data_IF_751077312349
#
_entry.id   IF_751077312349
#
_cell.length_a   1.000
_cell.length_b   1.000
_cell.length_c   1.000
_cell.angle_alpha   90.00
_cell.angle_beta   90.00
_cell.angle_gamma   90.00
#
_symmetry.space_group_name_H-M   'P 1'
#
loop_
_entity.id
_entity.type
_entity.pdbx_description
1 polymer ?
#
# COMPACT_ATOMS: atom_id res chain seq x y z
N UNK A 1 -0.90 8.69 -26.03
CA UNK A 1 -0.61 10.46 -25.65
C UNK A 1 -0.22 10.41 -23.81
N UNK A 2 -0.24 9.30 -23.53
CA UNK A 2 -0.01 8.76 -21.93
C UNK A 2 1.98 8.83 -21.88
N UNK A 3 2.44 8.06 -23.07
CA UNK A 3 3.83 8.61 -23.17
C UNK A 3 4.18 9.87 -23.11
N UNK A 4 3.64 10.67 -23.75
CA UNK A 4 3.80 11.82 -24.02
C UNK A 4 3.58 13.16 -22.59
N UNK A 5 2.46 12.24 -21.71
CA UNK A 5 2.65 12.95 -20.39
C UNK A 5 3.43 12.50 -19.67
N UNK A 6 3.47 11.18 -19.42
CA UNK A 6 5.33 10.71 -18.47
C UNK A 6 6.45 11.56 -19.10
N UNK A 7 6.71 11.24 -20.60
CA UNK A 7 8.07 12.30 -20.72
C UNK A 7 7.98 13.74 -20.01
N UNK A 8 7.11 14.61 -20.84
CA UNK A 8 6.51 15.84 -20.39
C UNK A 8 6.36 16.07 -18.77
N UNK A 9 6.17 15.45 -18.05
CA UNK A 9 5.98 15.27 -16.66
C UNK A 9 7.72 14.87 -15.79
N UNK A 10 8.21 13.99 -16.56
CA UNK A 10 9.60 13.76 -16.39
C UNK A 10 10.60 14.58 -16.52
N UNK A 11 10.47 15.34 -17.86
CA UNK A 11 11.23 16.43 -17.77
C UNK A 11 11.11 18.00 -17.18
N UNK A 12 9.37 17.94 -16.66
CA UNK A 12 8.94 18.87 -16.10
C UNK A 12 9.67 19.07 -14.52
N UNK A 13 9.98 17.56 -13.85
CA UNK A 13 10.35 17.63 -12.94
C UNK A 13 11.93 17.87 -12.84
N UNK A 14 12.27 17.49 -13.32
CA UNK A 14 14.17 17.91 -14.03
C UNK A 14 14.31 19.51 -13.87
N UNK A 15 13.54 20.53 -14.62
CA UNK A 15 13.38 22.14 -14.27
C UNK A 15 12.51 22.33 -12.95
N UNK A 16 11.34 22.11 -12.50
CA UNK A 16 10.96 22.53 -11.13
C UNK A 16 10.56 21.52 -10.52
N UNK A 17 11.53 21.21 -9.40
CA UNK A 17 12.13 20.28 -8.11
C UNK A 17 10.44 20.62 -7.35
N UNK A 18 9.16 20.16 -7.69
CA UNK A 18 8.23 20.64 -6.83
C UNK A 18 7.22 19.02 -6.82
N UNK A 19 6.87 18.71 -5.64
CA UNK A 19 6.00 17.20 -5.08
C UNK A 19 4.99 17.53 -5.94
N UNK A 20 4.26 18.41 -5.84
CA UNK A 20 2.74 18.54 -6.68
C UNK A 20 2.90 18.02 -8.00
N UNK A 21 4.10 18.56 -8.79
CA UNK A 21 4.72 18.04 -10.26
C UNK A 21 4.85 16.46 -10.30
N UNK A 22 4.59 15.75 -9.56
CA UNK A 22 4.38 14.47 -9.65
C UNK A 22 3.07 13.39 -9.67
N UNK A 23 2.05 14.28 -9.47
CA UNK A 23 0.49 14.08 -9.37
C UNK A 23 -0.16 13.77 -10.87
N UNK A 24 0.22 14.54 -11.65
CA UNK A 24 -0.11 14.52 -13.10
C UNK A 24 0.41 12.64 -13.50
N UNK A 25 2.04 12.72 -13.20
CA UNK A 25 2.83 12.20 -13.78
C UNK A 25 2.01 10.65 -13.41
N UNK A 26 1.81 10.56 -12.08
CA UNK A 26 1.57 9.21 -11.29
C UNK A 26 -0.11 9.33 -11.36
N UNK A 27 -0.99 9.73 -11.93
CA UNK A 27 -2.01 9.41 -12.47
C UNK A 27 -2.14 8.99 -13.91
N UNK A 28 -1.54 9.57 -14.55
CA UNK A 28 -0.77 9.36 -16.29
C UNK A 28 -0.23 7.87 -16.04
N UNK A 29 0.37 7.64 -15.01
CA UNK A 29 0.65 6.31 -14.70
C UNK A 29 -0.11 5.03 -14.47
N UNK A 30 -1.37 5.50 -13.46
CA UNK A 30 -2.23 4.75 -13.55
C UNK A 30 -3.18 4.50 -14.32
N UNK A 31 -3.43 5.34 -15.60
CA UNK A 31 -4.20 5.52 -16.93
C UNK A 31 -3.18 4.60 -17.78
N UNK A 32 -2.23 4.65 -17.78
CA UNK A 32 -1.27 3.90 -18.90
C UNK A 32 -1.19 1.85 -17.94
N UNK A 33 -1.58 1.79 -16.88
CA UNK A 33 -1.95 0.48 -16.76
C UNK A 33 -3.00 0.07 -16.72
N UNK A 34 -4.11 1.18 -16.74
CA UNK A 34 -5.91 0.57 -17.51
C UNK A 34 -5.57 0.09 -19.33
N UNK A 35 -4.52 1.35 -19.43
CA UNK A 35 -4.52 1.31 -21.47
C UNK A 35 -3.81 0.29 -21.61
N UNK A 36 -2.47 -0.90 -20.96
CA UNK A 36 -1.64 -1.34 -21.25
C UNK A 36 -2.75 -2.76 -21.27
N UNK A 37 -3.50 -2.71 -20.38
CA UNK A 37 -4.43 -4.56 -20.29
C UNK A 37 -4.72 -4.75 -21.82
N UNK A 38 -5.57 -3.78 -23.01
CA UNK A 38 -5.84 -4.36 -23.74
C UNK A 38 -4.29 -4.82 -25.05
N UNK A 39 -3.46 -4.02 -24.73
CA UNK A 39 -2.48 -4.14 -25.22
C UNK A 39 -1.39 -5.54 -25.33
N UNK A 40 -1.01 -5.57 -23.85
CA UNK A 40 -0.27 -7.06 -23.42
C UNK A 40 -1.58 -8.00 -24.13
N UNK A 41 -2.20 -8.50 -24.30
CA UNK A 41 -3.86 -9.64 -24.30
C UNK A 41 -4.03 -9.74 -25.72
N UNK A 42 -4.37 -8.47 -26.22
CA UNK A 42 -4.42 -8.61 -28.55
C UNK A 42 -5.47 -9.45 -28.19
N UNK A 43 -6.77 -9.18 -27.45
CA UNK A 43 -8.07 -9.93 -27.36
C UNK A 43 -9.02 -8.99 -26.72
N UNK A 44 -10.09 -9.33 -27.24
CA UNK A 44 -11.28 -8.10 -26.99
C UNK A 44 -12.37 -8.88 -25.88
N UNK A 45 -12.28 -10.08 -25.63
CA UNK A 45 -12.83 -11.03 -24.59
C UNK A 45 -12.06 -11.21 -23.38
N UNK A 46 -12.29 -10.31 -22.39
CA UNK A 46 -11.77 -10.19 -20.98
C UNK A 46 -12.54 -10.45 -20.22
N UNK A 47 -11.88 -11.52 -18.60
CA UNK A 47 -12.87 -11.52 -17.46
C UNK A 47 -12.25 -10.30 -17.09
N UNK A 48 -13.30 -9.67 -15.95
CA UNK A 48 -12.89 -8.42 -14.99
C UNK A 48 -11.70 -8.67 -14.69
N UNK A 49 -11.75 -9.77 -14.08
CA UNK A 49 -10.64 -10.54 -13.16
C UNK A 49 -9.09 -10.21 -13.64
N UNK A 50 -9.04 -10.65 -15.08
CA UNK A 50 -7.38 -10.27 -15.84
C UNK A 50 -7.23 -9.21 -15.87
N UNK A 51 -7.75 -8.02 -15.77
CA UNK A 51 -7.44 -6.53 -15.59
C UNK A 51 -7.36 -6.18 -14.47
N UNK A 52 -7.61 -6.61 -13.36
CA UNK A 52 -7.38 -6.35 -11.88
C UNK A 52 -5.80 -7.10 -11.85
N UNK A 53 -5.50 -8.10 -12.22
CA UNK A 53 -4.26 -9.26 -11.78
C UNK A 53 -3.42 -7.88 -12.61
N UNK A 54 -3.49 -7.54 -13.56
CA UNK A 54 -2.46 -6.80 -14.51
C UNK A 54 -1.73 -5.24 -13.35
N UNK A 55 -3.44 -4.62 -12.90
CA UNK A 55 -3.37 -3.57 -12.04
C UNK A 55 -3.19 -3.85 -10.53
N UNK A 56 -2.84 -5.10 -9.79
CA UNK A 56 -2.35 -5.13 -9.31
C UNK A 56 -0.47 -5.61 -9.19
N UNK A 57 -0.24 -6.28 -10.42
CA UNK A 57 1.21 -6.50 -10.57
C UNK A 57 1.74 -5.11 -10.79
N UNK A 58 0.83 -4.31 -11.72
CA UNK A 58 1.64 -3.02 -12.07
C UNK A 58 1.68 -1.93 -11.12
N UNK A 59 0.71 -1.91 -10.00
CA UNK A 59 0.71 -1.23 -8.78
C UNK A 59 1.99 -1.22 -7.82
N UNK A 60 2.00 -2.83 -7.73
CA UNK A 60 3.61 -3.15 -6.98
C UNK A 60 4.60 -2.94 -7.84
N UNK A 61 4.85 -2.65 -8.99
CA UNK A 61 6.04 -2.31 -9.47
C UNK A 61 6.21 -0.80 -9.51
N UNK A 62 5.17 -0.01 -9.56
CA UNK A 62 4.51 1.44 -9.16
C UNK A 62 5.31 1.75 -7.83
N UNK A 63 4.90 1.04 -6.64
CA UNK A 63 5.53 1.18 -5.46
C UNK A 63 7.30 0.64 -5.52
N UNK A 64 7.39 -0.45 -6.04
CA UNK A 64 9.12 -0.70 -6.04
C UNK A 64 9.86 0.59 -6.87
N UNK A 65 9.54 1.14 -7.94
CA UNK A 65 10.03 2.29 -8.67
C UNK A 65 9.81 3.28 -7.85
N UNK A 66 9.22 3.81 -6.56
CA UNK A 66 8.74 5.02 -5.93
C UNK A 66 9.68 4.69 -4.59
N UNK A 67 9.65 3.42 -4.20
CA UNK A 67 11.31 3.10 -3.04
C UNK A 67 12.32 3.17 -4.12
N UNK A 68 12.90 2.90 -5.22
CA UNK A 68 13.94 3.46 -5.33
C UNK A 68 14.56 4.84 -5.42
N UNK A 69 13.22 5.67 -6.50
CA UNK A 69 13.24 6.61 -6.23
C UNK A 69 13.61 7.24 -4.87
N UNK A 70 12.86 7.21 -3.94
CA UNK A 70 12.69 7.65 -2.54
C UNK A 70 14.32 7.30 -1.86
N UNK A 71 14.98 6.05 -2.03
CA UNK A 71 16.22 5.73 -1.56
C UNK A 71 17.24 6.93 -2.08
N UNK A 72 17.33 6.94 -3.74
CA UNK A 72 18.05 7.71 -4.70
C UNK A 72 17.84 9.19 -4.32
N UNK A 73 17.24 9.98 -4.08
CA UNK A 73 16.52 11.15 -3.54
C UNK A 73 16.10 11.37 -2.53
N UNK A 74 17.11 11.64 -1.50
CA UNK A 74 16.82 11.96 -0.21
C UNK A 74 16.46 13.45 0.53
N UNK A 75 16.56 14.29 -0.45
CA UNK A 75 16.21 15.62 -0.29
C UNK A 75 14.62 16.39 -0.01
N UNK A 76 13.66 15.64 -0.69
CA UNK A 76 12.41 16.33 -1.19
C UNK A 76 11.30 15.20 -0.97
N UNK A 77 10.09 15.09 -0.92
CA UNK A 77 8.75 14.62 -0.66
C UNK A 77 8.53 14.09 -1.73
N UNK A 78 9.12 14.02 -3.15
CA UNK A 78 8.87 13.55 -4.35
C UNK A 78 8.19 12.14 -4.84
N UNK A 79 8.34 11.18 -3.92
CA UNK A 79 7.97 9.74 -3.99
C UNK A 79 6.29 9.83 -3.52
N UNK A 80 5.45 10.67 -2.51
CA UNK A 80 4.73 10.65 -1.91
C UNK A 80 3.21 10.66 -2.81
N UNK A 81 3.59 11.21 -4.10
CA UNK A 81 2.03 10.54 -5.04
C UNK A 81 2.38 9.67 -5.22
N UNK A 82 3.47 8.92 -6.17
CA UNK A 82 3.79 7.67 -6.66
C UNK A 82 3.69 6.67 -6.00
N UNK A 83 3.60 6.39 -4.25
CA UNK A 83 3.63 5.76 -3.28
C UNK A 83 2.09 5.62 -3.17
N UNK A 84 1.05 6.99 -3.37
CA UNK A 84 0.04 6.73 -3.11
C UNK A 84 -0.79 6.06 -4.19
N UNK A 85 -0.57 6.50 -5.65
CA UNK A 85 -1.06 6.29 -7.17
C UNK A 85 -0.73 4.46 -6.98
N UNK A 86 0.59 4.40 -6.87
CA UNK A 86 0.97 2.81 -6.88
C UNK A 86 0.11 2.14 -5.61
N UNK A 87 -0.26 2.22 -4.70
CA UNK A 87 -0.40 1.55 -3.36
C UNK A 87 -1.97 1.94 -3.52
N UNK A 88 -2.56 2.27 -4.07
CA UNK A 88 -4.03 2.35 -4.22
C UNK A 88 -4.27 1.78 -5.31
N UNK A 89 -3.57 1.63 -6.58
CA UNK A 89 -3.85 0.74 -8.10
C UNK A 89 -3.76 -0.80 -7.20
N UNK A 90 -2.20 -1.07 -6.68
CA UNK A 90 -2.64 -2.27 -5.82
C UNK A 90 -3.43 -2.96 -5.19
N UNK A 91 -4.15 -2.06 -4.09
CA UNK A 91 -5.38 -2.40 -3.11
C UNK A 91 -6.64 -2.72 -4.32
N UNK A 92 -7.13 -1.64 -4.89
CA UNK A 92 -8.12 -1.25 -5.68
C UNK A 92 -8.21 -3.00 -6.68
N UNK A 93 -6.80 -3.27 -7.58
CA UNK A 93 -6.70 -4.28 -8.23
C UNK A 93 -7.07 -5.76 -7.17
N UNK A 94 -6.26 -5.64 -5.62
CA UNK A 94 -6.54 -6.70 -5.01
C UNK A 94 -8.26 -6.95 -4.57
N UNK A 95 -8.35 -5.75 -4.51
CA UNK A 95 -10.05 -6.11 -3.57
C UNK A 95 -10.90 -6.47 -4.49
N UNK A 96 -10.68 -5.64 -5.81
CA UNK A 96 -12.07 -6.23 -6.69
C UNK A 96 -11.92 -7.04 -7.25
N UNK A 97 -10.67 -8.46 -7.27
CA UNK A 97 -10.98 -9.34 -7.52
C UNK A 97 -11.92 -10.40 -7.29
N UNK A 98 -12.71 -10.82 -8.05
CA UNK A 98 -14.25 -11.24 -7.67
C UNK A 98 -13.10 -12.86 -7.28
N UNK A 99 -13.47 -13.00 -6.30
CA UNK A 99 -13.10 -14.84 -5.55
C UNK A 99 -13.93 -15.20 -5.07
N UNK A 100 -14.79 -16.46 -5.53
CA UNK A 100 -15.97 -17.18 -4.71
C UNK A 100 -14.69 -17.99 -3.51
N UNK A 101 -13.80 -18.12 -3.43
CA UNK A 101 -13.06 -18.87 -2.26
C UNK A 101 -12.45 -18.07 -1.19
N UNK A 102 -13.06 -18.78 -0.23
CA UNK A 102 -12.71 -18.21 1.12
C UNK A 102 -11.24 -18.07 1.32
N UNK A 103 -10.41 -18.98 0.74
CA UNK A 103 -9.09 -19.00 1.28
C UNK A 103 -8.45 -17.86 0.19
N UNK A 104 -9.18 -17.44 -0.75
CA UNK A 104 -8.20 -16.75 -1.60
C UNK A 104 -8.67 -15.25 -0.53
N UNK A 105 -9.94 -15.34 -0.04
CA UNK A 105 -10.10 -13.75 0.83
C UNK A 105 -9.11 -13.75 1.94
N UNK A 106 -8.85 -15.02 2.75
CA UNK A 106 -8.11 -14.97 3.51
C UNK A 106 -6.58 -14.73 3.54
N UNK A 107 -6.14 -15.07 2.24
CA UNK A 107 -4.68 -14.91 1.47
C UNK A 107 -4.86 -13.34 1.31
N UNK A 108 -6.01 -12.40 1.10
CA UNK A 108 -6.32 -11.23 0.72
C UNK A 108 -6.29 -10.52 2.15
N UNK A 109 -6.30 -10.69 2.97
CA UNK A 109 -6.31 -10.60 4.53
C UNK A 109 -5.14 -10.57 4.89
N UNK A 110 -4.48 -11.61 4.87
CA UNK A 110 -2.98 -11.73 5.04
C UNK A 110 -1.68 -10.86 4.27
N UNK A 111 -1.96 -10.43 3.35
CA UNK A 111 -1.40 -9.68 2.13
C UNK A 111 -1.35 -8.09 2.21
N UNK A 112 -2.90 -7.41 3.03
CA UNK A 112 -3.06 -6.22 3.70
C UNK A 112 -2.37 -6.32 4.74
N UNK A 113 -2.26 -7.64 5.74
CA UNK A 113 -1.71 -7.59 7.32
C UNK A 113 0.02 -7.51 6.93
N UNK A 114 0.56 -8.32 5.41
CA UNK A 114 1.52 -7.88 4.89
C UNK A 114 2.13 -6.41 4.89
N UNK A 115 1.39 -5.61 4.03
CA UNK A 115 0.96 -4.22 3.91
C UNK A 115 1.26 -3.18 4.68
N UNK A 116 0.80 -3.68 5.83
CA UNK A 116 0.43 -3.05 7.19
C UNK A 116 2.06 -3.01 8.16
N UNK A 117 2.46 -4.22 7.39
CA UNK A 117 4.01 -4.67 8.70
C UNK A 117 4.88 -3.94 7.68
N UNK A 118 4.46 -4.08 6.09
CA UNK A 118 5.99 -3.39 5.18
C UNK A 118 6.01 -1.61 5.45
N UNK A 119 4.99 -0.96 6.09
CA UNK A 119 4.34 0.38 6.24
C UNK A 119 5.57 0.52 7.11
N UNK A 120 6.18 -0.37 8.13
CA UNK A 120 7.22 0.25 9.67
C UNK A 120 8.48 0.27 8.99
N UNK A 121 8.77 -0.70 7.62
CA UNK A 121 10.04 -0.80 7.07
C UNK A 121 10.12 0.79 6.41
N UNK A 122 9.26 0.87 5.87
CA UNK A 122 9.35 2.18 4.66
C UNK A 122 8.98 3.40 5.27
N UNK A 123 8.54 3.36 6.18
CA UNK A 123 7.77 4.45 7.48
C UNK A 123 6.87 5.58 6.73
N UNK A 124 6.01 4.93 5.86
CA UNK A 124 5.05 5.61 5.18
C UNK A 124 3.65 5.26 5.65
N UNK A 125 2.97 6.49 6.15
CA UNK A 125 1.58 6.22 6.83
C UNK A 125 0.60 5.81 5.73
N UNK A 126 0.92 5.78 4.35
CA UNK A 126 -0.26 5.27 3.09
C UNK A 126 -0.02 3.99 3.19
N UNK A 127 0.19 3.34 3.09
CA UNK A 127 0.72 1.74 3.63
C UNK A 127 -0.15 1.21 5.04
N UNK A 128 -0.33 1.46 6.13
CA UNK A 128 -0.67 1.38 7.17
C UNK A 128 -2.46 1.56 6.99
N UNK A 129 -2.81 2.80 6.08
CA UNK A 129 -4.00 3.25 5.50
C UNK A 129 -4.69 2.02 4.93
N UNK A 130 -4.22 2.01 3.73
CA UNK A 130 -4.49 1.21 2.83
C UNK A 130 -4.48 -0.48 3.36
N UNK A 131 -3.56 -0.60 3.95
CA UNK A 131 -3.65 -2.25 4.78
C UNK A 131 -4.51 -2.12 5.44
N UNK A 132 -5.05 -1.37 6.34
CA UNK A 132 -6.08 -1.37 7.11
C UNK A 132 -7.36 -1.67 6.89
N UNK A 133 -7.53 -0.58 5.55
CA UNK A 133 -9.02 -0.80 5.02
C UNK A 133 -8.65 -2.00 4.41
N UNK A 134 -8.01 -2.93 3.73
CA UNK A 134 -8.21 -3.96 3.02
C UNK A 134 -8.64 -5.08 4.30
N UNK A 135 -7.94 -4.77 5.39
CA UNK A 135 -8.05 -5.60 6.51
C UNK A 135 -9.57 -5.29 7.33
N UNK A 136 -10.29 -4.22 7.27
CA UNK A 136 -11.53 -3.70 7.80
C UNK A 136 -12.78 -4.42 6.49
N UNK A 137 -12.53 -4.09 5.31
CA UNK A 137 -13.02 -4.97 4.03
C UNK A 137 -13.59 -6.43 4.43
N UNK A 138 -12.18 -7.27 4.45
CA UNK A 138 -12.39 -8.50 5.14
C UNK A 138 -13.30 -8.54 6.41
N UNK A 139 -13.02 -8.08 7.17
CA UNK A 139 -13.94 -7.86 8.46
C UNK A 139 -15.15 -7.76 8.35
N UNK A 140 -15.05 -6.88 7.34
CA UNK A 140 -17.50 -6.45 7.29
C UNK A 140 -17.57 -7.66 6.51
N UNK A 141 -16.76 -8.21 5.75
CA UNK A 141 -17.07 -9.87 4.80
C UNK A 141 -17.79 -10.61 5.99
N UNK A 142 -16.60 -11.02 6.87
CA UNK A 142 -16.98 -11.99 7.37
C UNK A 142 -17.99 -11.41 8.50
N UNK A 143 -18.01 -10.35 8.73
CA UNK A 143 -19.57 -9.67 9.84
C UNK A 143 -20.42 -9.81 9.13
N UNK A 144 -20.68 -10.03 7.75
CA UNK A 144 -22.21 -9.87 6.96
C UNK A 144 -22.44 -11.14 6.51
N UNK A 145 -21.21 -12.03 5.61
CA UNK A 145 -21.28 -13.43 5.56
C UNK A 145 -21.48 -14.72 6.33
N UNK A 146 -20.21 -14.64 6.86
CA UNK A 146 -19.77 -15.50 7.71
C UNK A 146 -20.64 -15.31 8.94
N UNK A 147 -20.75 -14.48 9.51
CA UNK A 147 -21.47 -14.28 11.41
C UNK A 147 -22.80 -13.87 11.06
N UNK A 148 -23.44 -13.66 9.88
CA UNK A 148 -24.50 -12.91 10.27
C UNK A 148 -25.59 -12.89 11.20
N UNK A 149 -25.45 -14.48 12.12
CA UNK A 149 -26.42 -14.48 12.69
C UNK A 149 -25.89 -14.48 14.34
N UNK A 150 -24.34 -14.45 14.68
CA UNK A 150 -23.80 -14.92 15.86
C UNK A 150 -23.61 -13.49 16.89
N UNK A 151 -24.24 -12.92 17.78
CA UNK A 151 -23.93 -12.29 18.38
C UNK A 151 -22.60 -11.72 18.86
N UNK A 152 -22.03 -13.07 19.39
CA UNK A 152 -20.48 -13.31 19.87
C UNK A 152 -19.66 -12.37 18.66
N UNK A 153 -19.66 -12.85 17.75
CA UNK A 153 -19.04 -11.60 16.27
C UNK A 153 -18.64 -10.15 16.83
N UNK A 154 -19.51 -9.48 16.88
CA UNK A 154 -19.37 -7.46 17.17
C UNK A 154 -18.43 -7.61 18.78
N UNK A 155 -19.01 -8.59 19.69
CA UNK A 155 -18.51 -8.56 20.88
C UNK A 155 -16.65 -8.89 20.73
N UNK A 156 -16.89 -10.22 20.14
CA UNK A 156 -14.91 -10.68 20.06
C UNK A 156 -14.02 -9.28 19.15
N UNK A 157 -14.94 -9.01 18.33
CA UNK A 157 -14.21 -7.62 17.56
C UNK A 157 -14.11 -6.53 18.59
N UNK A 158 -14.96 -6.29 19.38
CA UNK A 158 -14.97 -5.04 20.18
C UNK A 158 -13.97 -5.21 21.13
N UNK A 159 -13.67 -6.43 21.93
CA UNK A 159 -12.71 -6.68 22.41
C UNK A 159 -11.65 -6.74 21.74
N UNK A 160 -11.25 -7.26 20.81
CA UNK A 160 -9.97 -7.22 19.85
C UNK A 160 -9.83 -5.54 19.60
N UNK A 161 -10.57 -4.97 19.42
CA UNK A 161 -9.85 -3.47 19.33
C UNK A 161 -9.82 -3.39 20.35
N UNK A 162 -10.39 -2.91 21.64
CA UNK A 162 -10.01 -2.74 22.88
C UNK A 162 -8.59 -3.00 23.10
N UNK A 163 -8.08 -4.35 22.57
CA UNK A 163 -6.98 -4.60 23.16
C UNK A 163 -5.83 -4.38 22.53
N UNK A 164 -6.10 -4.06 21.23
CA UNK A 164 -5.07 -3.05 20.04
C UNK A 164 -4.95 -1.93 20.18
N UNK A 165 -6.08 -1.34 21.02
CA UNK A 165 -6.03 0.06 21.89
C UNK A 165 -5.20 0.55 22.60
N UNK A 166 -5.25 -0.78 23.90
CA UNK A 166 -4.67 -0.97 25.23
C UNK A 166 -3.34 -1.47 24.67
N UNK A 167 -2.56 -2.49 23.10
CA UNK A 167 -1.28 -2.39 23.07
C UNK A 167 -0.47 -1.19 22.26
N UNK A 168 -1.37 -0.28 21.46
CA UNK A 168 -0.86 0.79 21.50
C UNK A 168 -0.85 1.36 22.49
N UNK A 169 -1.15 1.96 23.42
CA UNK A 169 -1.32 2.97 24.48
C UNK A 169 0.16 2.28 25.84
N UNK A 170 0.37 1.18 25.49
CA UNK A 170 1.62 0.24 26.09
C UNK A 170 3.15 0.16 25.28
N UNK A 171 2.39 0.75 24.10
CA UNK A 171 3.81 0.57 23.27
C UNK A 171 4.35 1.99 23.24
N UNK A 172 3.01 2.98 23.30
CA UNK A 172 3.89 4.54 23.33
C UNK A 172 4.22 4.44 24.21
N UNK A 173 3.38 4.10 25.62
CA UNK A 173 4.21 4.38 27.33
C UNK A 173 5.63 4.08 27.39
N UNK A 174 5.98 2.83 26.87
CA UNK A 174 6.85 2.57 26.69
C UNK A 174 8.40 2.49 25.61
N UNK A 175 7.77 3.36 24.63
CA UNK A 175 8.71 4.12 23.27
C UNK A 175 9.99 3.97 23.43
N UNK A 176 9.94 5.04 24.25
CA UNK A 176 11.69 5.04 24.67
C UNK A 176 12.46 3.94 25.16
N UNK A 177 11.55 3.01 25.97
CA UNK A 177 12.33 1.82 26.64
C UNK A 177 12.78 0.57 25.25
N UNK A 178 11.93 1.05 24.69
CA UNK A 178 11.91 -0.31 23.52
C UNK A 178 13.04 0.21 22.29
N UNK A 179 12.63 1.63 21.78
CA UNK A 179 13.87 2.14 21.14
C UNK A 179 14.96 1.95 21.77
N UNK A 180 15.38 2.06 22.74
CA UNK A 180 16.93 2.12 23.42
C UNK A 180 17.45 0.21 23.48
N UNK A 181 16.10 -0.60 23.36
CA UNK A 181 16.25 -2.14 23.87
C UNK A 181 17.06 -2.56 22.38
N UNK A 182 15.93 -1.94 21.27
CA UNK A 182 16.31 -2.54 19.49
C UNK A 182 17.45 -1.42 19.07
N UNK A 183 17.59 -0.28 19.24
CA UNK A 183 19.17 0.23 19.03
C UNK A 183 20.24 -0.63 19.63
N UNK A 184 20.15 -1.50 21.01
CA UNK A 184 21.12 -2.02 21.72
C UNK A 184 21.56 -3.58 20.97
N UNK A 185 20.36 -3.89 20.10
CA UNK A 185 20.54 -5.14 19.33
C UNK A 185 20.93 -4.72 17.64
N UNK A 186 20.64 -4.13 17.24
CA UNK A 186 21.07 -3.44 15.76
C UNK A 186 22.56 -2.89 15.60
N UNK A 187 23.46 -3.88 14.85
CA UNK A 187 24.80 -2.20 14.49
C UNK A 187 24.37 -1.54 13.62
N UNK A 188 25.33 -0.89 14.20
CA UNK A 188 25.26 0.86 13.16
C UNK A 188 25.04 0.76 11.25
N UNK A 189 25.62 -0.85 11.24
CA UNK A 189 25.52 -0.68 9.66
C UNK A 189 24.18 -0.26 9.21
N UNK A 190 23.27 -0.93 9.76
CA UNK A 190 21.90 -0.86 9.29
C UNK A 190 21.47 0.33 9.46
N UNK A 191 21.57 0.98 9.49
CA UNK A 191 21.00 2.54 9.65
C UNK A 191 20.92 3.10 8.52
N UNK A 192 22.11 3.18 7.71
CA UNK A 192 22.88 3.64 6.63
C UNK A 192 21.28 3.55 5.35
N UNK A 193 20.56 2.65 5.60
CA UNK A 193 19.52 2.02 4.70
C UNK A 193 18.08 2.65 5.01
N UNK A 194 18.03 3.28 6.37
CA UNK A 194 17.00 3.52 6.88
C UNK A 194 16.33 5.00 6.29
N UNK A 195 15.64 5.28 4.97
CA UNK A 195 14.78 6.50 5.24
C UNK A 195 14.42 7.24 6.38
N UNK A 196 15.00 9.24 6.10
CA UNK A 196 14.89 9.71 7.32
C UNK A 196 13.59 9.41 7.72
N UNK A 197 13.29 9.74 9.25
CA UNK A 197 12.02 10.17 9.96
C UNK A 197 11.37 11.34 9.65
N UNK A 198 10.01 11.03 8.82
CA UNK A 198 9.24 12.53 7.71
C UNK A 198 8.24 11.92 8.35
N UNK A 199 7.59 13.36 9.51
CA UNK A 199 6.17 13.39 9.94
C UNK A 199 5.36 14.04 9.31
#
# INVERSE_FOLDING_TARGET
>A
MEIGTIVAAVVALRFFPFPFLTFPLALSLWYMSMDLTPLIFGQTSFTWNERLWVSFIFGLFTVLIAYIIDIRIRTRDYAFWIYLFGALAFLCGLSLIDTDNELAKFIYCLLNVGLIFFSVYIRRNIFIILGSLGVFGYTIHLAYEVFKDSYLFPIALSVLGLLIIYVGIQYQVHKDRIEAFVESLFPQRLWKWRPPKRY
#
